data_IF_837431634577
#
_entry.id   IF_837431634577
#
_cell.length_a   1.000
_cell.length_b   1.000
_cell.length_c   1.000
_cell.angle_alpha   90.00
_cell.angle_beta   90.00
_cell.angle_gamma   90.00
#
_symmetry.space_group_name_H-M   'P 1'
#
loop_
_entity.id
_entity.type
_entity.pdbx_description
1 polymer ?
#
# COMPACT_ATOMS: atom_id res chain seq x y z
N UNK A 1 -7.55 18.39 -6.82
CA UNK A 1 -7.32 19.16 -5.40
C UNK A 1 -8.61 19.19 -4.29
N UNK A 2 -8.89 18.87 -3.22
CA UNK A 2 -9.90 19.12 -2.26
C UNK A 2 -9.69 19.81 -1.00
N UNK A 3 -10.20 21.00 -0.59
CA UNK A 3 -10.92 22.22 -0.04
C UNK A 3 -9.51 21.63 1.05
N UNK A 4 -8.63 22.82 1.57
CA UNK A 4 -7.74 22.61 2.43
C UNK A 4 -6.43 21.81 2.51
N UNK A 5 -6.88 21.00 1.44
CA UNK A 5 -5.63 19.80 1.34
C UNK A 5 -4.09 20.25 1.09
N UNK A 6 -3.06 19.86 2.07
CA UNK A 6 -1.96 19.88 1.39
C UNK A 6 -1.27 19.17 1.08
N UNK A 7 -1.38 17.81 1.20
CA UNK A 7 -1.27 16.58 0.58
C UNK A 7 -2.20 16.65 -0.98
N UNK A 8 -1.43 16.03 -1.61
CA UNK A 8 -2.80 15.55 -3.37
C UNK A 8 -2.38 14.44 -3.88
N UNK A 9 -3.11 13.78 -4.59
CA UNK A 9 -3.49 12.73 -5.09
C UNK A 9 -4.71 11.71 -4.62
N UNK A 10 -5.41 11.25 -5.54
CA UNK A 10 -6.79 10.20 -5.49
C UNK A 10 -6.71 9.40 -6.17
N UNK A 11 -7.02 8.49 -6.12
CA UNK A 11 -6.81 7.02 -7.03
C UNK A 11 -8.46 7.12 -7.51
N UNK A 12 -9.40 7.98 -7.28
CA UNK A 12 -10.62 7.56 -8.57
C UNK A 12 -10.59 9.44 -8.59
N UNK A 13 -11.74 10.14 -9.22
CA UNK A 13 -12.22 10.97 -9.84
C UNK A 13 -12.95 12.36 -8.66
N UNK A 14 -13.21 11.83 -7.61
CA UNK A 14 -13.77 12.22 -6.53
C UNK A 14 -13.70 11.50 -5.19
N UNK A 15 -13.87 12.30 -4.29
CA UNK A 15 -13.36 11.32 -2.89
C UNK A 15 -14.46 10.33 -2.35
N UNK A 16 -15.82 10.20 -3.09
CA UNK A 16 -16.78 9.47 -2.70
C UNK A 16 -16.58 8.58 -3.73
N UNK A 17 -15.78 8.60 -4.63
CA UNK A 17 -15.35 7.14 -5.81
C UNK A 17 -14.30 6.59 -5.59
N UNK A 18 -14.78 5.08 -5.79
CA UNK A 18 -13.78 3.75 -5.72
C UNK A 18 -13.00 3.40 -6.96
N UNK A 19 -11.94 3.43 -6.88
CA UNK A 19 -11.60 2.74 -8.58
C UNK A 19 -11.69 0.96 -7.85
N UNK A 20 -12.04 0.78 -9.83
CA UNK A 20 -12.58 -1.00 -9.88
C UNK A 20 -11.36 -1.12 -11.48
N UNK A 21 -10.78 -2.48 -11.12
CA UNK A 21 -9.91 -3.30 -11.75
C UNK A 21 -10.13 -3.94 -12.42
N UNK A 22 -10.71 -3.52 -13.98
CA UNK A 22 -11.23 -4.68 -14.69
C UNK A 22 -10.51 -5.74 -14.99
N UNK A 23 -9.31 -5.66 -14.67
CA UNK A 23 -8.38 -6.54 -15.26
C UNK A 23 -7.83 -7.93 -14.10
N UNK A 24 -8.55 -7.64 -12.78
CA UNK A 24 -8.42 -8.32 -11.55
C UNK A 24 -9.13 -9.72 -11.86
N UNK A 25 -10.28 -9.91 -12.13
CA UNK A 25 -11.61 -10.88 -12.29
C UNK A 25 -12.64 -10.78 -12.49
N UNK A 26 -13.37 -11.71 -13.52
CA UNK A 26 -14.91 -11.76 -13.89
C UNK A 26 -15.82 -11.37 -12.62
N UNK A 27 -15.36 -12.80 -11.85
CA UNK A 27 -16.37 -12.53 -10.65
C UNK A 27 -16.32 -11.03 -10.25
N UNK A 28 -15.44 -10.10 -9.81
CA UNK A 28 -14.72 -8.85 -9.37
C UNK A 28 -15.97 -8.02 -10.78
N UNK A 29 -15.82 -7.73 -11.69
CA UNK A 29 -16.52 -7.28 -12.58
C UNK A 29 -18.40 -7.31 -13.06
N UNK A 30 -18.49 -8.67 -12.60
CA UNK A 30 -20.13 -9.32 -12.10
C UNK A 30 -20.57 -8.58 -10.98
N UNK A 31 -19.61 -8.27 -10.08
CA UNK A 31 -20.58 -7.92 -8.77
C UNK A 31 -20.14 -6.42 -8.78
N UNK A 32 -19.43 -5.76 -9.51
CA UNK A 32 -19.61 -4.57 -9.60
C UNK A 32 -20.53 -3.97 -10.37
N UNK A 33 -20.41 -4.58 -11.39
CA UNK A 33 -22.05 -4.76 -12.47
C UNK A 33 -23.18 -4.38 -11.71
N UNK A 34 -23.26 -5.37 -10.67
CA UNK A 34 -25.20 -5.69 -9.87
C UNK A 34 -24.90 -4.77 -9.24
N UNK A 35 -23.86 -4.21 -8.15
CA UNK A 35 -24.39 -3.80 -7.27
C UNK A 35 -24.87 -2.26 -7.02
N UNK A 36 -25.97 -1.82 -6.39
CA UNK A 36 -27.07 -1.04 -6.83
C UNK A 36 -26.09 0.30 -6.11
N UNK A 37 -26.79 1.59 -6.69
CA UNK A 37 -26.55 2.72 -5.83
C UNK A 37 -24.69 2.88 -6.55
N UNK A 38 -23.71 2.13 -6.98
CA UNK A 38 -22.19 2.54 -7.37
C UNK A 38 -22.03 3.21 -9.31
N UNK A 39 -22.96 3.11 -9.67
CA UNK A 39 -22.58 3.32 -10.90
C UNK A 39 -22.70 4.70 -11.09
N UNK A 40 -21.76 5.58 -11.69
CA UNK A 40 -21.96 7.01 -12.27
C UNK A 40 -23.27 7.63 -12.80
N UNK A 41 -24.17 9.24 -12.29
CA UNK A 41 -25.39 8.79 -13.42
C UNK A 41 -24.83 9.42 -14.59
N UNK A 42 -25.79 9.70 -15.56
CA UNK A 42 -27.06 8.75 -15.42
C UNK A 42 -26.54 7.13 -15.43
N UNK A 43 -26.99 6.25 -14.71
CA UNK A 43 -26.79 4.84 -14.64
C UNK A 43 -26.86 4.11 -15.64
N UNK A 44 -27.97 3.80 -16.56
CA UNK A 44 -28.39 3.61 -17.54
C UNK A 44 -27.31 3.73 -18.52
N UNK A 45 -26.61 4.34 -18.39
CA UNK A 45 -25.54 4.90 -19.80
C UNK A 45 -24.02 4.50 -19.03
N UNK A 46 -24.13 4.42 -18.23
CA UNK A 46 -23.19 4.25 -17.29
C UNK A 46 -22.52 2.54 -16.92
N UNK A 47 -24.02 1.97 -16.99
CA UNK A 47 -24.16 0.41 -17.24
C UNK A 47 -23.65 -0.28 -18.08
N UNK A 48 -24.31 0.50 -19.44
CA UNK A 48 -23.76 0.03 -21.12
C UNK A 48 -22.25 0.41 -20.95
N UNK A 49 -21.81 1.43 -20.89
CA UNK A 49 -20.09 0.88 -20.74
C UNK A 49 -19.34 0.09 -20.10
N UNK A 50 -20.31 -0.09 -18.60
CA UNK A 50 -19.43 -1.04 -18.00
C UNK A 50 -19.87 -2.33 -18.44
N UNK A 51 -20.83 -2.65 -19.15
CA UNK A 51 -21.34 -3.72 -20.00
C UNK A 51 -20.18 -4.34 -21.12
N UNK A 52 -19.98 -3.30 -21.68
CA UNK A 52 -19.18 -3.16 -22.64
C UNK A 52 -17.89 -3.41 -22.54
N UNK A 53 -17.42 -2.64 -21.54
CA UNK A 53 -15.57 -2.95 -21.06
C UNK A 53 -15.47 -4.28 -20.14
N UNK A 54 -16.92 -4.80 -19.50
CA UNK A 54 -16.75 -6.38 -19.25
C UNK A 54 -16.66 -7.44 -20.14
N UNK A 55 -17.38 -7.47 -21.20
CA UNK A 55 -17.43 -8.09 -22.09
C UNK A 55 -16.05 -8.33 -22.80
N UNK A 56 -15.18 -7.26 -23.21
CA UNK A 56 -13.70 -7.18 -23.58
C UNK A 56 -13.28 -7.83 -22.85
N UNK A 57 -12.87 -7.85 -21.68
CA UNK A 57 -12.03 -8.82 -20.34
C UNK A 57 -12.64 -9.64 -20.53
N UNK A 58 -13.78 -10.28 -20.41
CA UNK A 58 -14.56 -11.70 -20.17
C UNK A 58 -13.29 -12.38 -21.27
N UNK A 59 -12.63 -13.75 -20.49
CA UNK A 59 -11.23 -14.49 -21.21
C UNK A 59 -10.28 -13.74 -21.28
N UNK A 60 -9.97 -12.78 -20.56
CA UNK A 60 -8.64 -12.27 -20.52
C UNK A 60 -8.14 -11.58 -18.80
N UNK A 61 -9.15 -11.40 -18.40
CA UNK A 61 -8.77 -11.05 -16.75
C UNK A 61 -7.68 -12.17 -16.39
N UNK A 62 -7.19 -12.00 -14.84
CA UNK A 62 -6.22 -12.62 -14.24
C UNK A 62 -6.96 -13.91 -13.84
N UNK A 63 -8.01 -13.95 -12.98
CA UNK A 63 -9.16 -14.94 -12.91
C UNK A 63 -9.62 -15.76 -14.00
N UNK A 64 -9.46 -15.48 -14.79
CA UNK A 64 -10.55 -16.27 -16.12
C UNK A 64 -9.32 -17.04 -16.79
N UNK A 65 -8.26 -16.42 -16.28
CA UNK A 65 -6.79 -17.08 -16.79
C UNK A 65 -6.25 -18.38 -16.00
N UNK A 66 -6.41 -17.89 -14.64
CA UNK A 66 -6.02 -19.14 -13.25
C UNK A 66 -7.03 -19.94 -13.14
N UNK A 67 -8.62 -20.05 -13.21
CA UNK A 67 -9.54 -21.03 -12.89
C UNK A 67 -9.71 -22.12 -13.64
N UNK A 68 -9.19 -21.67 -14.73
CA UNK A 68 -8.95 -23.32 -15.77
C UNK A 68 -7.83 -24.18 -15.36
N UNK A 69 -6.59 -23.80 -14.82
CA UNK A 69 -5.79 -24.27 -14.61
C UNK A 69 -5.70 -24.69 -13.06
N UNK A 70 -6.63 -24.00 -11.81
CA UNK A 70 -7.11 -25.36 -11.07
C UNK A 70 -7.87 -26.22 -10.96
N UNK A 71 -9.42 -25.92 -12.11
CA UNK A 71 -10.10 -26.78 -12.03
C UNK A 71 -9.61 -27.94 -13.21
N UNK A 72 -8.58 -27.88 -13.56
CA UNK A 72 -8.02 -29.11 -14.41
C UNK A 72 -7.27 -29.62 -13.54
N UNK A 73 -6.30 -29.62 -12.70
CA UNK A 73 -5.66 -30.26 -11.99
C UNK A 73 -6.72 -31.05 -10.53
N UNK A 74 -7.19 -30.71 -10.02
CA UNK A 74 -8.18 -30.98 -9.42
C UNK A 74 -9.99 -30.51 -9.02
N UNK A 75 -10.69 -31.36 -9.51
CA UNK A 75 -11.90 -31.01 -9.60
C UNK A 75 -12.76 -30.66 -7.95
N UNK A 76 -12.21 -32.20 -7.26
CA UNK A 76 -12.06 -31.76 -5.66
C UNK A 76 -11.33 -30.46 -4.97
N UNK A 77 -10.30 -29.51 -5.85
CA UNK A 77 -10.18 -28.72 -5.07
C UNK A 77 -10.78 -27.61 -5.50
N UNK A 78 -11.51 -27.92 -6.72
CA UNK A 78 -12.66 -26.59 -6.77
C UNK A 78 -13.87 -26.67 -5.25
N UNK A 79 -14.15 -27.69 -5.26
CA UNK A 79 -14.90 -28.61 -4.32
C UNK A 79 -15.11 -27.62 -2.68
N UNK A 80 -13.28 -27.80 -2.80
CA UNK A 80 -13.00 -27.33 -1.14
C UNK A 80 -13.17 -25.62 -1.06
N UNK A 81 -12.75 -24.74 -1.95
CA UNK A 81 -13.13 -23.36 -2.28
C UNK A 81 -14.49 -23.06 -2.56
N UNK A 82 -15.55 -24.04 -3.23
CA UNK A 82 -16.73 -23.92 -3.17
C UNK A 82 -17.98 -24.27 -1.53
N UNK A 83 -17.13 -25.08 -0.89
CA UNK A 83 -17.63 -25.32 0.44
C UNK A 83 -17.30 -24.67 1.61
N UNK A 84 -15.82 -23.32 1.42
CA UNK A 84 -15.73 -22.66 1.79
C UNK A 84 -14.81 -22.97 3.11
N UNK A 85 -14.05 -24.05 3.17
CA UNK A 85 -13.19 -24.52 4.24
C UNK A 85 -11.97 -23.53 3.50
N UNK A 86 -11.32 -23.33 2.22
CA UNK A 86 -10.41 -22.31 2.28
C UNK A 86 -10.83 -20.93 1.25
N UNK A 87 -11.61 -19.99 2.60
CA UNK A 87 -11.95 -19.30 2.21
C UNK A 87 -10.91 -17.86 1.94
N UNK A 88 -9.99 -17.77 2.10
CA UNK A 88 -9.14 -16.81 1.65
C UNK A 88 -7.57 -16.99 1.11
N UNK A 89 -6.76 -16.43 0.33
CA UNK A 89 -5.54 -16.63 -0.18
C UNK A 89 -5.51 -17.53 -1.32
N UNK A 90 -6.47 -18.01 -1.90
CA UNK A 90 -6.62 -17.96 -3.32
C UNK A 90 -6.21 -17.08 -4.23
N UNK A 91 -5.35 -16.97 -5.35
CA UNK A 91 -4.94 -16.44 -6.29
C UNK A 91 -6.15 -16.16 -7.40
N UNK A 92 -6.84 -15.32 -6.92
CA UNK A 92 -8.08 -15.40 -7.93
C UNK A 92 -8.20 -13.91 -8.27
N UNK A 93 -7.18 -12.94 -8.39
CA UNK A 93 -7.19 -11.45 -8.36
C UNK A 93 -5.99 -11.26 -8.41
N UNK A 94 -5.91 -10.03 -9.15
CA UNK A 94 -4.68 -9.37 -9.32
C UNK A 94 -4.48 -8.63 -7.98
N UNK A 95 -5.32 -8.22 -7.03
CA UNK A 95 -5.23 -7.59 -6.07
C UNK A 95 -4.30 -8.67 -5.19
N UNK A 96 -3.56 -7.95 -4.40
CA UNK A 96 -2.94 -8.82 -3.01
C UNK A 96 -2.43 -7.88 -2.07
N UNK A 97 -1.29 -8.30 -1.40
CA UNK A 97 -0.42 -8.01 -0.07
C UNK A 97 0.78 -7.25 -0.86
N UNK A 98 1.31 -6.35 -1.46
CA UNK A 98 2.20 -5.84 -1.45
C UNK A 98 3.22 -5.04 -0.41
N UNK A 99 4.14 -5.63 -0.22
CA UNK A 99 5.28 -4.47 -0.06
C UNK A 99 5.99 -3.64 -1.07
N UNK A 100 6.71 -2.23 -0.42
CA UNK A 100 7.32 -1.53 -1.12
C UNK A 100 8.74 -1.52 -0.45
N UNK A 101 9.99 -1.46 -1.42
CA UNK A 101 11.11 -1.37 -0.80
C UNK A 101 11.28 0.57 -0.66
N UNK A 102 11.06 -0.05 0.93
CA UNK A 102 10.89 1.41 1.36
C UNK A 102 12.23 1.95 1.36
N UNK A 103 13.37 1.09 1.97
CA UNK A 103 15.16 1.39 2.12
C UNK A 103 15.12 1.75 0.98
N UNK A 104 15.18 1.27 0.00
CA UNK A 104 15.44 1.67 -1.08
C UNK A 104 14.79 3.31 -1.78
N UNK A 105 13.39 3.34 -1.56
CA UNK A 105 12.75 4.48 -2.09
C UNK A 105 12.94 5.65 -1.15
N UNK A 106 12.67 5.27 -0.11
CA UNK A 106 12.62 6.64 0.97
C UNK A 106 12.98 7.17 1.65
N UNK A 107 14.43 6.37 1.69
CA UNK A 107 15.44 7.18 2.18
C UNK A 107 16.61 8.33 1.69
N UNK A 108 15.63 9.01 0.64
CA UNK A 108 16.16 10.36 0.35
C UNK A 108 17.30 10.21 -0.74
N UNK A 109 17.89 9.32 -0.78
CA UNK A 109 19.32 8.90 -2.19
C UNK A 109 18.72 9.26 -3.40
N UNK A 110 17.65 9.25 -3.99
CA UNK A 110 17.03 8.79 -5.13
C UNK A 110 15.55 9.32 -5.30
N UNK A 111 15.45 9.94 -6.73
CA UNK A 111 14.15 9.92 -6.90
C UNK A 111 14.20 8.72 -8.21
N UNK A 112 12.64 8.74 -8.93
CA UNK A 112 12.45 8.08 -10.48
C UNK A 112 13.28 8.84 -11.52
N UNK A 113 13.76 9.74 -11.42
CA UNK A 113 14.74 10.42 -12.17
C UNK A 113 16.33 9.46 -12.39
N UNK A 114 16.38 9.09 -11.01
CA UNK A 114 17.80 8.45 -10.50
C UNK A 114 17.57 7.10 -11.04
N UNK A 115 16.33 6.24 -11.01
CA UNK A 115 15.76 5.05 -11.24
C UNK A 115 16.00 4.79 -12.91
N UNK A 116 15.45 5.65 -13.61
CA UNK A 116 15.28 5.44 -14.90
C UNK A 116 16.93 5.38 -15.55
N UNK A 117 17.51 6.23 -14.60
CA UNK A 117 18.77 6.66 -15.25
C UNK A 117 20.17 5.19 -14.68
N UNK A 118 19.56 4.63 -13.74
CA UNK A 118 20.17 3.70 -13.66
C UNK A 118 19.68 2.16 -14.39
N UNK A 119 18.32 1.84 -14.92
CA UNK A 119 17.42 1.58 -15.76
C UNK A 119 18.56 1.42 -17.38
N UNK A 120 18.50 2.76 -17.54
CA UNK A 120 19.26 2.96 -18.88
C UNK A 120 20.82 2.38 -19.27
N UNK A 121 21.73 2.75 -17.93
CA UNK A 121 22.96 2.15 -18.13
C UNK A 121 22.67 0.47 -17.78
N UNK A 122 21.34 0.06 -17.11
CA UNK A 122 21.99 -1.59 -16.87
C UNK A 122 21.75 -1.97 -18.68
N UNK A 123 20.69 -1.49 -18.98
CA UNK A 123 20.52 -1.68 -20.56
C UNK A 123 21.17 -1.61 -21.81
N UNK A 124 21.90 -0.83 -21.30
CA UNK A 124 23.41 -0.82 -22.18
C UNK A 124 24.61 -1.46 -21.44
N UNK A 125 24.91 -2.06 -20.70
CA UNK A 125 25.50 -2.67 -19.95
C UNK A 125 25.14 -4.65 -20.44
N UNK A 126 23.78 -4.53 -20.69
CA UNK A 126 23.68 -5.78 -21.38
C UNK A 126 23.82 -5.58 -22.88
N UNK A 127 23.02 -4.57 -23.33
CA UNK A 127 23.45 -4.80 -24.44
C UNK A 127 25.04 -5.17 -25.45
N UNK A 128 25.75 -4.22 -24.49
CA UNK A 128 27.30 -4.74 -24.72
C UNK A 128 27.89 -5.76 -24.96
N UNK A 129 27.35 -6.49 -23.34
CA UNK A 129 27.61 -8.09 -23.06
C UNK A 129 27.42 -9.20 -24.14
N UNK A 130 25.81 -8.93 -24.93
CA UNK A 130 25.20 -10.17 -25.23
C UNK A 130 25.69 -9.46 -26.38
N UNK A 131 26.52 -8.45 -26.92
CA UNK A 131 27.16 -8.49 -28.42
C UNK A 131 28.26 -9.35 -28.39
N UNK A 132 29.16 -8.91 -26.97
CA UNK A 132 30.46 -9.72 -26.80
C UNK A 132 31.21 -11.43 -26.61
N UNK A 133 29.61 -11.93 -26.17
CA UNK A 133 29.81 -13.01 -25.66
C UNK A 133 28.14 -13.80 -26.00
N UNK A 134 28.24 -14.61 -26.83
CA UNK A 134 27.19 -15.60 -27.12
C UNK A 134 26.67 -16.81 -25.87
N UNK A 135 25.51 -17.22 -25.15
CA UNK A 135 25.54 -17.94 -23.82
C UNK A 135 24.13 -18.13 -23.61
N UNK A 136 23.85 -19.50 -23.56
CA UNK A 136 22.28 -19.39 -22.45
C UNK A 136 21.83 -18.45 -21.86
N UNK A 137 22.55 -17.74 -20.76
CA UNK A 137 22.07 -16.65 -20.07
C UNK A 137 21.50 -15.46 -21.02
N UNK A 138 21.74 -15.03 -22.25
CA UNK A 138 21.42 -13.98 -22.89
C UNK A 138 19.78 -14.51 -23.61
N UNK A 139 19.29 -15.30 -23.69
CA UNK A 139 18.45 -16.14 -24.18
C UNK A 139 17.46 -15.26 -24.00
N UNK A 140 17.28 -14.80 -22.48
CA UNK A 140 16.21 -14.28 -21.90
C UNK A 140 16.34 -12.86 -21.85
N UNK A 141 17.15 -11.94 -22.49
CA UNK A 141 17.84 -11.01 -22.51
C UNK A 141 16.47 -9.70 -23.02
N UNK A 142 15.95 -10.34 -24.23
CA UNK A 142 15.06 -9.41 -24.60
C UNK A 142 13.75 -9.49 -23.46
N UNK A 143 13.45 -10.41 -23.18
CA UNK A 143 12.43 -10.52 -21.62
C UNK A 143 13.09 -9.35 -20.57
N UNK A 144 14.26 -9.45 -20.09
CA UNK A 144 14.49 -8.45 -19.43
C UNK A 144 14.51 -7.25 -19.87
N UNK A 145 15.08 -6.46 -20.86
CA UNK A 145 14.57 -5.31 -21.79
C UNK A 145 13.04 -4.82 -21.63
N UNK A 146 12.45 -5.80 -22.00
CA UNK A 146 10.74 -5.24 -22.25
C UNK A 146 10.63 -4.51 -21.08
N UNK A 147 10.82 -5.61 -19.59
CA UNK A 147 10.74 -5.41 -17.98
C UNK A 147 11.21 -4.05 -17.99
N UNK A 148 12.50 -4.03 -18.43
CA UNK A 148 13.06 -2.71 -18.34
C UNK A 148 12.23 -1.53 -18.50
N UNK A 149 11.95 -1.41 -19.87
CA UNK A 149 11.52 -0.51 -20.90
C UNK A 149 10.45 -0.42 -19.88
N UNK A 150 9.37 -1.31 -19.40
CA UNK A 150 7.95 -1.03 -18.77
C UNK A 150 8.13 -0.70 -17.76
N UNK A 151 9.13 -0.63 -17.01
CA UNK A 151 9.15 -0.20 -15.69
C UNK A 151 9.53 1.56 -15.55
N UNK A 152 10.11 1.68 -16.56
CA UNK A 152 10.95 3.04 -17.10
C UNK A 152 9.32 3.89 -17.39
N UNK A 153 8.37 3.14 -18.87
CA UNK A 153 7.02 3.63 -19.17
C UNK A 153 6.45 4.38 -17.63
N UNK A 154 5.82 3.24 -16.50
CA UNK A 154 5.52 3.42 -15.07
C UNK A 154 6.44 4.74 -15.04
N UNK A 155 7.62 4.86 -14.01
CA UNK A 155 8.32 5.23 -13.79
C UNK A 155 7.95 6.98 -14.49
N UNK A 156 8.38 6.97 -15.73
CA UNK A 156 7.94 8.46 -16.48
C UNK A 156 6.08 8.75 -16.36
N UNK A 157 5.44 7.97 -16.20
CA UNK A 157 3.89 8.24 -16.25
C UNK A 157 3.72 9.05 -15.00
N UNK A 158 3.93 8.05 -13.82
CA UNK A 158 4.30 8.95 -12.14
C UNK A 158 4.87 10.10 -12.56
N UNK A 159 5.69 11.03 -12.77
CA UNK A 159 6.37 12.21 -13.10
C UNK A 159 5.66 12.68 -13.30
N UNK A 160 4.76 12.54 -14.61
CA UNK A 160 3.69 13.40 -15.04
C UNK A 160 2.92 13.39 -14.37
N UNK A 161 2.25 12.17 -13.87
CA UNK A 161 1.01 12.24 -12.82
C UNK A 161 1.07 14.00 -11.93
N UNK A 162 2.26 13.56 -11.35
CA UNK A 162 2.78 14.61 -10.00
C UNK A 162 2.54 16.15 -10.77
N UNK A 163 3.57 15.92 -11.83
CA UNK A 163 3.36 17.10 -12.58
C UNK A 163 2.11 17.63 -13.11
N UNK A 164 0.83 16.98 -13.21
CA UNK A 164 -0.28 17.57 -13.68
C UNK A 164 -0.79 18.10 -12.37
N UNK A 165 -0.36 17.30 -11.20
CA UNK A 165 -1.11 18.43 -9.87
C UNK A 165 -0.75 19.15 -9.72
N UNK A 166 1.11 19.56 -9.88
CA UNK A 166 1.65 20.91 -9.46
C UNK A 166 1.23 21.75 -10.90
N UNK A 167 0.85 21.64 -12.07
CA UNK A 167 0.16 22.98 -12.83
C UNK A 167 -1.34 22.98 -12.16
N UNK A 168 -2.15 21.81 -12.07
CA UNK A 168 -3.20 22.54 -11.30
C UNK A 168 -3.12 23.28 -10.05
N UNK A 169 -2.10 22.83 -8.81
CA UNK A 169 -2.25 23.76 -7.74
C UNK A 169 -1.88 25.59 -8.22
N UNK A 170 -0.98 25.44 -9.30
CA UNK A 170 -0.54 26.72 -9.41
C UNK A 170 -1.49 27.69 -10.50
N UNK A 171 -2.15 26.55 -11.39
CA UNK A 171 -3.47 27.40 -11.89
C UNK A 171 -4.73 27.96 -11.40
N UNK A 172 -4.76 26.97 -10.07
CA UNK A 172 -6.33 27.28 -8.82
C UNK A 172 -5.41 28.66 -7.93
N UNK A 173 -4.22 28.37 -7.55
CA UNK A 173 -3.36 29.53 -6.73
C UNK A 173 -3.40 30.59 -7.57
N UNK A 174 -3.08 31.18 -8.40
CA UNK A 174 -3.19 32.35 -9.58
C UNK A 174 -4.30 32.44 -9.99
N UNK A 175 -5.48 31.84 -10.28
CA UNK A 175 -6.75 32.44 -11.36
C UNK A 175 -7.68 32.50 -10.25
N UNK A 176 -7.78 31.37 -9.05
CA UNK A 176 -9.46 31.47 -8.51
C UNK A 176 -8.46 31.25 -7.19
N UNK A 177 -8.12 31.84 -6.51
CA UNK A 177 -7.42 31.44 -5.05
C UNK A 177 -7.69 33.08 -4.70
N UNK A 178 -8.45 33.11 -3.49
CA UNK A 178 -8.61 34.83 -3.01
C UNK A 178 -7.68 34.66 -1.66
N UNK A 179 -7.75 33.89 -0.45
CA UNK A 179 -7.48 34.22 0.02
C UNK A 179 -5.72 33.68 0.06
N UNK A 180 -4.98 34.62 0.34
CA UNK A 180 -3.47 35.13 0.91
C UNK A 180 -2.72 33.55 1.43
N UNK A 181 -3.02 33.00 2.01
CA UNK A 181 -2.77 32.26 3.24
C UNK A 181 -3.03 30.37 2.29
N UNK A 182 -3.93 30.06 1.60
CA UNK A 182 -4.36 29.37 0.60
C UNK A 182 -3.76 29.26 -0.57
N UNK A 183 -3.52 30.50 -1.10
CA UNK A 183 -2.85 29.96 -2.17
C UNK A 183 -1.20 30.35 -2.39
N UNK A 184 -1.00 30.60 -1.04
CA UNK A 184 0.92 30.12 -0.71
C UNK A 184 0.85 28.94 -0.58
N UNK A 185 0.14 27.98 0.34
CA UNK A 185 -0.12 26.76 0.51
C UNK A 185 -0.26 25.74 -1.04
N UNK A 186 -1.17 26.50 -1.87
CA UNK A 186 -1.23 25.71 -2.99
C UNK A 186 0.05 25.88 -3.61
N UNK A 187 0.93 26.96 -4.00
CA UNK A 187 2.13 27.29 -4.45
C UNK A 187 2.94 26.41 -3.89
N UNK A 188 3.22 25.98 -2.58
CA UNK A 188 3.93 24.85 -2.01
C UNK A 188 3.34 23.34 -2.47
N UNK A 189 2.24 22.98 -2.62
CA UNK A 189 1.86 22.06 -3.19
C UNK A 189 2.24 22.06 -4.48
N UNK A 190 2.43 22.66 -5.46
CA UNK A 190 3.13 22.96 -6.65
C UNK A 190 4.12 22.56 -6.50
N UNK A 191 5.55 23.46 -5.72
CA UNK A 191 6.97 23.14 -5.86
C UNK A 191 6.99 21.83 -5.29
N UNK A 192 6.27 21.24 -4.32
CA UNK A 192 6.59 19.50 -3.86
C UNK A 192 6.24 19.00 -4.97
N UNK A 193 5.16 18.72 -5.90
CA UNK A 193 5.00 17.60 -6.69
C UNK A 193 5.42 18.17 -8.00
N UNK A 194 6.15 19.56 -8.40
CA UNK A 194 7.48 18.95 -9.20
C UNK A 194 8.41 18.45 -8.46
N UNK A 195 8.81 18.70 -7.30
CA UNK A 195 9.99 17.67 -7.04
C UNK A 195 9.95 16.70 -7.00
N UNK A 196 8.63 15.94 -6.46
CA UNK A 196 8.81 14.47 -5.95
C UNK A 196 7.34 13.85 -6.81
N UNK A 197 7.43 12.74 -7.43
CA UNK A 197 8.34 11.62 -7.02
C UNK A 197 9.59 11.96 -8.32
N UNK A 198 9.77 12.86 -9.00
CA UNK A 198 11.10 12.62 -9.81
C UNK A 198 12.20 12.91 -9.48
N UNK A 199 12.60 13.41 -8.14
CA UNK A 199 13.89 13.98 -7.30
C UNK A 199 13.61 13.47 -5.97
N UNK A 200 14.91 13.48 -5.06
CA UNK A 200 14.92 12.94 -3.76
C UNK A 200 13.89 14.39 -3.10
N UNK A 201 13.15 13.58 -1.90
CA UNK A 201 12.80 14.62 -1.23
C UNK A 201 13.40 15.82 -0.26
N UNK A 202 13.45 16.86 -0.20
CA UNK A 202 14.30 17.27 0.92
C UNK A 202 13.65 17.88 2.14
N UNK A 203 12.38 17.78 2.57
CA UNK A 203 11.76 18.41 3.73
C UNK A 203 10.38 17.35 3.96
N UNK A 204 9.55 17.85 4.86
CA UNK A 204 8.68 16.22 5.84
C UNK A 204 7.48 16.37 4.59
N UNK A 205 7.06 17.75 4.16
CA UNK A 205 5.97 17.80 3.05
C UNK A 205 6.21 16.71 1.39
N UNK A 206 7.73 16.97 1.27
CA UNK A 206 7.92 16.15 0.12
C UNK A 206 7.78 14.81 0.54
N UNK A 207 8.57 14.30 1.61
CA UNK A 207 8.27 13.15 2.23
C UNK A 207 7.34 12.60 1.95
N UNK A 208 6.00 13.06 2.28
CA UNK A 208 4.59 12.53 2.50
C UNK A 208 4.20 12.43 1.72
N UNK A 209 4.09 13.04 0.49
CA UNK A 209 3.30 13.87 -0.92
C UNK A 209 4.39 12.57 -1.30
N UNK A 210 5.63 12.55 -1.38
CA UNK A 210 6.44 11.05 -2.15
C UNK A 210 5.57 9.69 -1.96
N UNK A 211 5.18 9.24 -0.72
CA UNK A 211 4.95 8.06 0.05
C UNK A 211 3.42 8.23 -0.50
N UNK A 212 2.41 9.15 -0.17
CA UNK A 212 1.50 8.91 -0.94
C UNK A 212 0.97 8.78 -2.46
N UNK A 213 2.20 9.25 -3.24
CA UNK A 213 1.97 8.90 -4.34
C UNK A 213 2.57 8.01 -5.48
N UNK A 214 2.90 7.36 -4.23
CA UNK A 214 3.86 5.68 -4.37
C UNK A 214 2.38 4.93 -4.27
N UNK A 215 1.86 5.11 -3.35
CA UNK A 215 0.45 4.02 -2.61
C UNK A 215 -0.65 4.35 -3.40
N UNK A 216 -1.08 5.70 -4.05
CA UNK A 216 -2.01 5.92 -5.15
C UNK A 216 -1.99 5.02 -6.23
N UNK A 217 -0.41 5.00 -7.11
CA UNK A 217 -0.03 4.69 -8.57
C UNK A 217 0.14 3.20 -8.21
N UNK A 218 1.09 2.50 -7.32
CA UNK A 218 0.88 1.18 -6.91
C UNK A 218 -0.78 0.73 -7.08
N UNK A 219 -2.17 1.45 -6.78
CA UNK A 219 -3.25 0.82 -6.95
C UNK A 219 -4.18 0.73 -8.00
N UNK A 220 -3.42 1.73 -8.89
CA UNK A 220 -3.64 1.75 -10.63
C UNK A 220 -3.11 0.38 -10.79
N UNK A 221 -1.55 0.57 -10.59
CA UNK A 221 -1.25 -0.99 -11.35
C UNK A 221 -1.02 -2.16 -10.92
N UNK A 222 -1.49 -2.16 -9.65
CA UNK A 222 -1.75 -3.59 -9.12
C UNK A 222 -2.63 -3.60 -7.96
N UNK A 223 -3.47 -2.85 -7.75
CA UNK A 223 -4.53 -3.21 -6.75
C UNK A 223 -3.98 -3.07 -5.65
N UNK A 224 -2.71 -2.81 -4.76
CA UNK A 224 -2.57 -3.01 -3.72
C UNK A 224 -3.77 -2.95 -2.63
N UNK A 225 -3.96 -4.10 -2.08
CA UNK A 225 -4.83 -4.10 -0.40
C UNK A 225 -4.39 -4.04 1.03
N UNK A 226 -2.67 -3.83 0.90
CA UNK A 226 -2.48 -2.85 2.28
C UNK A 226 -1.38 -2.22 2.04
N UNK A 227 -1.31 -1.13 3.22
CA UNK A 227 -0.24 -0.30 3.01
C UNK A 227 0.79 -0.72 4.50
N UNK A 228 1.55 -1.74 3.87
CA UNK A 228 2.88 -2.03 5.31
C UNK A 228 3.56 -0.78 4.98
N UNK A 229 3.98 0.23 6.09
CA UNK A 229 4.74 1.54 6.13
C UNK A 229 5.18 1.62 7.49
N UNK A 230 6.39 2.19 7.72
CA UNK A 230 7.04 2.71 9.09
C UNK A 230 7.02 4.38 9.46
N UNK A 231 5.97 4.84 8.77
CA UNK A 231 6.25 6.18 8.37
C UNK A 231 6.99 7.40 9.46
N UNK A 232 6.80 7.01 10.81
CA UNK A 232 8.00 7.63 12.12
C UNK A 232 9.17 7.26 11.19
N UNK A 233 9.18 6.28 10.91
CA UNK A 233 11.29 5.62 10.66
C UNK A 233 11.57 6.36 9.38
N UNK A 234 10.79 6.59 8.38
CA UNK A 234 10.89 6.77 6.76
C UNK A 234 10.81 8.63 6.95
N UNK A 235 9.71 9.15 7.62
CA UNK A 235 9.66 10.60 7.61
C UNK A 235 10.13 11.14 8.48
N UNK A 236 10.81 10.48 9.84
CA UNK A 236 11.02 11.11 11.00
C UNK A 236 12.57 12.02 10.87
N UNK A 237 13.34 11.99 9.92
CA UNK A 237 14.89 12.59 9.67
C UNK A 237 13.89 14.01 8.92
N UNK A 238 12.95 13.62 8.37
CA UNK A 238 12.43 14.75 7.82
C UNK A 238 11.76 16.07 8.56
N UNK A 239 11.13 15.31 9.68
CA UNK A 239 10.42 15.93 10.63
C UNK A 239 11.12 16.32 11.86
N UNK A 240 12.39 15.96 12.32
CA UNK A 240 13.63 15.91 12.86
C UNK A 240 14.29 17.85 12.34
N UNK A 241 14.70 17.32 11.03
CA UNK A 241 14.91 18.16 10.15
C UNK A 241 14.06 19.73 10.06
N UNK A 242 13.06 19.81 9.70
CA UNK A 242 12.04 20.40 9.70
C UNK A 242 12.07 21.33 11.12
N UNK A 243 11.56 20.76 11.94
CA UNK A 243 10.36 21.37 13.18
C UNK A 243 11.53 21.35 14.33
N UNK A 244 13.23 20.24 14.31
CA UNK A 244 13.63 20.81 15.81
C UNK A 244 15.11 21.54 14.90
N UNK A 245 15.43 21.21 13.53
CA UNK A 245 16.82 21.70 12.91
C UNK A 245 16.60 22.97 12.59
N UNK A 246 15.82 22.98 11.85
CA UNK A 246 15.79 23.99 10.35
C UNK A 246 14.46 25.20 11.17
N UNK A 247 13.68 24.63 11.43
CA UNK A 247 12.64 24.90 12.11
C UNK A 247 11.75 26.39 11.40
N UNK A 248 11.39 25.22 10.19
CA UNK A 248 10.27 25.74 8.96
C UNK A 248 9.21 25.45 9.38
N UNK A 249 8.46 24.27 10.03
CA UNK A 249 7.56 24.14 10.92
C UNK A 249 7.76 24.25 12.05
N UNK A 250 6.76 24.56 12.93
CA UNK A 250 5.85 25.11 14.09
C UNK A 250 5.42 23.15 14.24
N UNK A 251 5.55 22.92 15.97
CA UNK A 251 5.03 21.79 16.11
C UNK A 251 3.72 21.20 15.73
N UNK A 252 2.83 22.35 15.62
CA UNK A 252 1.53 22.59 15.58
C UNK A 252 1.45 22.37 13.89
N UNK A 253 1.98 23.52 12.52
CA UNK A 253 1.58 23.00 11.34
C UNK A 253 2.31 21.43 11.08
N UNK A 254 3.41 20.73 11.48
CA UNK A 254 3.67 19.56 11.31
C UNK A 254 2.90 18.36 11.72
N UNK A 255 1.65 18.41 12.60
CA UNK A 255 0.92 17.98 13.55
C UNK A 255 -0.44 18.44 12.43
N UNK A 256 -0.61 18.73 12.02
CA UNK A 256 -1.82 19.29 11.12
C UNK A 256 -1.36 18.19 9.40
N UNK A 257 0.13 19.16 9.25
CA UNK A 257 0.43 18.30 7.98
C UNK A 257 0.52 16.58 8.46
N UNK A 258 1.09 15.81 9.21
CA UNK A 258 0.93 14.88 9.58
C UNK A 258 -0.62 13.98 9.37
N UNK A 259 -1.61 14.70 9.98
CA UNK A 259 -2.77 14.88 10.13
C UNK A 259 -3.37 14.55 8.73
N UNK A 260 -3.26 15.37 7.91
CA UNK A 260 -3.63 15.30 6.70
C UNK A 260 -3.00 14.44 5.93
N UNK A 261 -2.10 13.73 5.85
CA UNK A 261 -1.41 12.20 5.59
C UNK A 261 -2.27 11.17 5.78
N UNK A 262 -2.70 10.94 7.09
CA UNK A 262 -3.72 10.44 7.80
C UNK A 262 -4.88 10.36 6.66
N UNK A 263 -5.37 11.50 6.75
CA UNK A 263 -6.81 11.62 6.06
C UNK A 263 -6.63 11.26 4.65
N UNK A 264 -5.47 11.83 4.09
CA UNK A 264 -5.25 11.27 2.44
C UNK A 264 -4.99 9.51 2.17
N UNK A 265 -4.42 9.00 3.20
CA UNK A 265 -4.42 7.56 3.47
C UNK A 265 -6.00 7.13 3.90
N UNK A 266 -6.08 7.44 4.20
CA UNK A 266 -8.07 6.92 4.84
C UNK A 266 -8.88 7.39 4.01
N UNK A 267 -8.32 8.22 2.33
CA UNK A 267 -9.28 8.19 1.47
C UNK A 267 -9.18 7.35 0.31
N UNK A 268 -8.24 6.41 0.44
CA UNK A 268 -7.88 5.39 -0.47
C UNK A 268 -8.33 4.13 -0.16
N UNK A 269 -9.64 3.83 -0.74
CA UNK A 269 -10.45 2.63 -1.15
C UNK A 269 -10.24 1.67 -2.06
N UNK A 270 -10.62 0.04 -2.01
CA UNK A 270 -10.87 -0.56 -3.18
C UNK A 270 -11.71 -0.99 -2.85
N UNK A 271 -12.65 -1.47 -3.77
CA UNK A 271 -14.12 -1.92 -4.32
C UNK A 271 -13.63 -3.53 -3.46
N UNK A 272 -14.26 -4.24 -2.77
CA UNK A 272 -14.00 -5.70 -2.76
C UNK A 272 -15.52 -6.37 -2.99
N UNK A 273 -15.06 -7.73 -2.78
CA UNK A 273 -16.82 -8.55 -3.20
C UNK A 273 -17.37 -8.43 -2.01
N UNK A 274 -19.15 -8.87 -2.01
CA UNK A 274 -20.06 -8.96 -1.04
C UNK A 274 -19.42 -9.59 -0.03
N UNK A 275 -19.36 -10.77 -0.28
CA UNK A 275 -18.84 -11.96 1.13
C UNK A 275 -17.56 -11.49 1.40
N UNK A 276 -16.32 -10.57 0.71
CA UNK A 276 -15.15 -10.28 1.34
C UNK A 276 -15.70 -9.11 2.55
N UNK A 277 -16.58 -8.11 2.05
CA UNK A 277 -17.00 -7.35 2.80
C UNK A 277 -18.16 -7.43 3.59
N UNK A 278 -18.73 -8.81 4.12
CA UNK A 278 -19.53 -9.17 5.11
C UNK A 278 -17.97 -9.81 6.30
N UNK A 279 -17.30 -10.48 5.71
CA UNK A 279 -16.13 -11.20 6.46
C UNK A 279 -15.41 -9.95 7.12
N UNK A 280 -15.24 -8.75 6.34
CA UNK A 280 -14.59 -7.37 6.76
C UNK A 280 -15.13 -6.31 6.62
N UNK A 281 -15.80 -6.32 7.63
CA UNK A 281 -17.31 -4.96 7.88
C UNK A 281 -16.78 -3.55 8.37
N UNK A 282 -16.37 -3.28 7.97
CA UNK A 282 -16.16 -1.44 8.12
C UNK A 282 -14.55 -1.39 8.09
N UNK A 283 -13.06 -2.54 7.13
CA UNK A 283 -12.57 -2.09 6.66
C UNK A 283 -12.40 -1.79 5.18
N UNK A 284 -12.25 -0.67 5.04
CA UNK A 284 -12.15 -0.61 3.33
C UNK A 284 -10.49 -0.81 2.63
N UNK A 285 -9.57 -1.30 3.13
CA UNK A 285 -8.24 -2.05 3.33
C UNK A 285 -6.78 -2.19 4.38
N UNK A 286 -6.60 -3.58 4.22
CA UNK A 286 -5.92 -3.49 5.63
C UNK A 286 -4.41 -2.67 5.53
N UNK A 287 -4.38 -1.27 5.97
CA UNK A 287 -3.51 -0.25 6.26
C UNK A 287 -3.04 -0.55 7.47
N UNK A 288 -2.31 -0.71 7.61
CA UNK A 288 -1.68 -0.88 9.21
C UNK A 288 -0.45 -0.13 9.24
N UNK A 289 -0.01 1.03 9.77
CA UNK A 289 1.39 1.98 10.05
C UNK A 289 1.88 1.18 11.14
N UNK A 290 3.19 0.57 11.05
CA UNK A 290 4.06 0.38 12.12
C UNK A 290 4.70 1.91 12.56
N UNK A 291 4.72 2.19 14.27
CA UNK A 291 5.74 2.92 14.79
C UNK A 291 6.38 2.17 15.88
N UNK A 292 7.53 3.04 16.11
CA UNK A 292 8.16 2.78 17.28
C UNK A 292 9.48 1.70 16.75
N UNK A 293 9.75 0.63 17.45
CA UNK A 293 10.82 -0.74 17.61
C UNK A 293 12.38 0.00 17.21
N UNK A 294 13.12 -0.55 16.87
CA UNK A 294 14.18 -0.62 17.07
C UNK A 294 15.00 -0.54 15.85
N UNK A 295 15.99 0.60 15.29
CA UNK A 295 17.16 0.49 14.07
C UNK A 295 17.39 -0.79 13.96
N UNK A 296 18.17 -0.46 12.79
CA UNK A 296 19.14 -2.00 12.27
C UNK A 296 20.09 -1.94 13.15
N UNK A 297 20.82 -1.08 14.11
CA UNK A 297 21.56 -1.23 14.68
C UNK A 297 21.06 -1.94 16.34
N UNK A 298 19.74 -1.91 16.34
CA UNK A 298 19.38 -2.17 17.63
C UNK A 298 18.90 -1.07 18.58
N UNK A 299 19.21 -0.26 18.53
CA UNK A 299 18.72 0.98 18.96
C UNK A 299 17.34 1.52 19.03
N UNK A 300 17.04 2.07 20.15
CA UNK A 300 15.76 2.57 20.07
C UNK A 300 15.24 3.17 18.66
N UNK A 301 13.76 3.21 18.05
CA UNK A 301 13.94 4.16 17.03
C UNK A 301 12.44 5.37 17.01
N UNK A 302 12.18 5.29 18.29
CA UNK A 302 10.80 6.33 18.78
C UNK A 302 11.53 7.45 18.29
N UNK A 303 11.52 8.11 18.11
CA UNK A 303 11.06 9.63 17.82
C UNK A 303 10.01 10.70 17.86
N UNK A 304 9.75 12.04 17.57
CA UNK A 304 9.16 13.21 17.54
C UNK A 304 8.17 13.09 16.54
N UNK A 305 8.35 11.87 15.56
CA UNK A 305 7.59 11.47 14.54
C UNK A 305 6.50 10.58 15.05
N UNK A 306 7.21 9.80 15.60
CA UNK A 306 6.11 8.71 16.75
C UNK A 306 5.27 9.31 17.61
N UNK A 307 5.51 10.44 18.00
CA UNK A 307 4.49 10.89 19.34
C UNK A 307 3.67 11.60 18.18
N UNK A 308 4.28 12.37 16.69
CA UNK A 308 3.54 13.30 16.26
C UNK A 308 2.42 12.91 15.57
N UNK A 309 2.55 11.25 14.73
CA UNK A 309 2.03 10.20 14.52
C UNK A 309 0.42 9.92 15.74
N UNK A 310 1.16 9.79 17.03
CA UNK A 310 0.19 8.96 17.93
C UNK A 310 -0.59 10.24 18.14
N UNK A 311 -0.53 11.45 18.18
CA UNK A 311 -0.87 12.19 18.58
C UNK A 311 -1.87 13.09 17.71
N UNK A 312 -2.04 12.95 15.92
CA UNK A 312 -2.43 13.43 14.87
C UNK A 312 -3.82 12.10 15.03
N UNK A 313 -2.99 10.68 15.17
CA UNK A 313 -4.49 9.94 15.44
C UNK A 313 -5.92 10.17 16.36
N UNK A 314 -5.58 10.91 17.39
CA UNK A 314 -6.50 10.91 18.44
C UNK A 314 -6.97 12.27 17.82
N UNK A 315 -6.87 13.47 17.00
CA UNK A 315 -7.62 14.72 16.09
C UNK A 315 -8.03 13.84 15.14
N UNK A 316 -7.57 13.45 14.13
CA UNK A 316 -8.21 13.12 12.96
C UNK A 316 -8.79 11.52 13.00
N UNK A 317 -9.03 10.81 13.87
CA UNK A 317 -9.87 9.83 14.52
C UNK A 317 -10.54 9.41 13.13
N UNK A 318 -9.53 8.78 12.66
CA UNK A 318 -10.03 7.82 10.85
C UNK A 318 -10.04 6.39 11.36
N UNK A 319 -10.71 5.22 10.53
CA UNK A 319 -10.63 3.90 10.67
C UNK A 319 -9.51 3.23 10.27
N UNK A 320 -9.10 4.04 8.97
CA UNK A 320 -7.56 3.94 8.72
C UNK A 320 -6.79 4.65 7.61
N UNK A 321 -5.39 4.73 8.31
CA UNK A 321 -4.69 3.82 8.68
C UNK A 321 -4.53 3.52 10.09
N UNK A 322 -4.75 2.29 10.72
CA UNK A 322 -4.59 1.86 11.72
C UNK A 322 -2.94 1.99 12.21
N UNK A 323 -3.01 1.62 13.79
CA UNK A 323 -1.36 1.60 14.38
C UNK A 323 -1.47 0.57 14.81
N UNK A 324 0.12 0.48 14.10
CA UNK A 324 0.43 -1.12 14.96
C UNK A 324 1.82 -0.20 15.75
N UNK A 325 2.18 -0.79 17.18
CA UNK A 325 3.46 -0.35 18.06
C UNK A 325 4.36 -1.33 18.74
N UNK A 326 5.39 -1.34 17.73
CA UNK A 326 6.61 -1.84 18.24
C UNK A 326 7.41 -1.93 19.76
N UNK A 327 6.68 -2.51 20.60
CA UNK A 327 7.65 -2.38 21.83
C UNK A 327 8.56 -3.07 22.24
N UNK A 328 9.54 -2.48 22.71
CA UNK A 328 10.77 -3.23 22.97
C UNK A 328 11.02 -2.31 24.70
N UNK A 329 12.15 -3.36 25.32
CA UNK A 329 12.82 -2.73 26.82
C UNK A 329 12.76 -1.15 26.95
N UNK A 330 13.64 -0.82 25.80
CA UNK A 330 14.20 0.53 25.89
C UNK A 330 13.01 2.04 25.63
N UNK A 331 11.80 1.34 25.40
CA UNK A 331 11.18 2.81 24.66
C UNK A 331 11.00 3.18 25.98
N UNK A 332 10.74 4.65 25.64
CA UNK A 332 10.72 5.68 26.51
C UNK A 332 9.46 5.67 27.02
N UNK A 333 9.19 6.08 28.46
CA UNK A 333 8.09 6.53 29.04
C UNK A 333 7.15 7.57 28.50
N UNK A 334 7.97 8.65 28.00
CA UNK A 334 6.96 9.78 27.55
C UNK A 334 6.11 8.61 26.04
N UNK A 335 7.08 8.15 25.28
CA UNK A 335 6.37 7.40 23.83
C UNK A 335 5.39 6.32 24.30
N UNK A 336 5.55 5.22 25.60
CA UNK A 336 4.47 4.72 25.85
C UNK A 336 3.30 5.61 26.98
N UNK A 337 3.34 7.13 26.98
CA UNK A 337 2.32 7.93 27.59
C UNK A 337 1.37 7.76 26.55
N UNK A 338 2.09 8.45 25.45
CA UNK A 338 1.33 8.76 23.69
C UNK A 338 0.59 7.25 23.53
N UNK A 339 1.34 6.09 23.24
CA UNK A 339 0.34 5.07 23.17
C UNK A 339 -0.93 4.91 23.76
N UNK A 340 -0.67 5.18 24.88
CA UNK A 340 -1.86 4.84 26.38
C UNK A 340 -3.05 5.39 26.12
N UNK A 341 -2.17 7.27 25.66
CA UNK A 341 -3.42 8.18 25.72
C UNK A 341 -3.88 7.91 24.01
N UNK A 342 -3.29 7.64 23.43
CA UNK A 342 -4.30 7.24 21.74
C UNK A 342 -5.19 6.16 22.44
N UNK A 343 -5.02 5.04 22.80
CA UNK A 343 -5.09 3.73 23.44
C UNK A 343 -6.97 4.27 23.63
N UNK A 344 -6.75 5.11 24.92
CA UNK A 344 -7.86 5.71 25.83
C UNK A 344 -8.76 6.77 24.47
N UNK A 345 -8.59 6.89 23.01
CA UNK A 345 -9.91 7.70 22.92
C UNK A 345 -10.52 6.64 22.71
N UNK A 346 -10.46 5.27 22.11
CA UNK A 346 -11.36 4.16 21.79
C UNK A 346 -11.30 4.08 20.27
N UNK A 347 -10.07 4.54 19.58
CA UNK A 347 -10.16 4.10 18.30
C UNK A 347 -9.49 2.48 18.13
N UNK A 348 -9.07 1.73 18.79
CA UNK A 348 -8.88 0.43 18.51
C UNK A 348 -6.99 0.32 18.30
N UNK A 349 -6.55 1.45 18.09
CA UNK A 349 -4.97 1.83 17.76
C UNK A 349 -4.01 2.68 18.52
N UNK A 350 -3.11 2.70 18.97
CA UNK A 350 -2.08 1.39 18.10
C UNK A 350 -2.26 -0.18 18.83
N UNK A 351 -1.94 -0.60 17.92
CA UNK A 351 -2.05 -3.01 18.87
C UNK A 351 -0.43 -2.23 19.18
N UNK A 352 -0.37 -2.92 20.18
CA UNK A 352 1.06 -3.83 20.82
C UNK A 352 1.55 -4.76 20.27
N UNK A 353 2.81 -4.71 20.29
CA UNK A 353 3.55 -5.64 19.64
C UNK A 353 5.14 -6.12 20.28
N UNK A 354 5.30 -7.56 20.78
CA UNK A 354 6.76 -7.54 21.60
C UNK A 354 7.89 -7.77 20.85
N UNK A 355 8.48 -6.61 20.51
CA UNK A 355 9.53 -6.43 18.98
C UNK A 355 10.27 -7.72 18.82
N UNK A 356 11.08 -7.70 20.27
CA UNK A 356 12.15 -9.41 20.62
C UNK A 356 11.53 -10.06 19.81
N UNK A 357 10.01 -10.59 20.34
CA UNK A 357 9.34 -11.70 19.93
C UNK A 357 9.52 -12.04 18.43
N UNK A 358 8.82 -10.98 17.97
CA UNK A 358 8.91 -10.72 16.39
C UNK A 358 10.02 -10.89 15.81
N UNK A 359 11.40 -10.15 16.07
CA UNK A 359 12.61 -10.13 15.59
C UNK A 359 13.36 -11.77 15.88
N UNK A 360 12.84 -12.30 16.87
CA UNK A 360 13.72 -13.89 16.92
C UNK A 360 12.59 -14.85 15.81
N UNK A 361 11.49 -14.36 15.85
CA UNK A 361 10.75 -15.54 14.84
C UNK A 361 10.93 -15.79 13.92
N UNK A 362 11.46 -14.02 13.01
CA UNK A 362 11.71 -13.86 11.80
C UNK A 362 12.90 -14.38 11.43
N UNK A 363 13.92 -14.06 12.69
CA UNK A 363 15.46 -14.83 12.21
C UNK A 363 15.30 -16.66 12.01
N UNK A 364 14.36 -17.20 13.21
CA UNK A 364 14.36 -18.35 13.36
C UNK A 364 14.17 -19.35 12.33
N UNK A 365 12.37 -18.84 12.10
CA UNK A 365 11.25 -19.41 10.87
C UNK A 365 11.56 -18.94 9.64
N UNK A 366 12.18 -17.98 9.29
CA UNK A 366 12.75 -16.79 7.60
C UNK A 366 14.14 -17.03 7.42
N UNK A 367 15.04 -17.16 8.39
CA UNK A 367 16.20 -17.19 8.02
C UNK A 367 16.51 -15.19 7.75
N UNK A 368 16.14 -14.68 7.88
CA UNK A 368 16.00 -13.14 7.89
C UNK A 368 17.42 -12.77 8.97
N UNK A 369 18.49 -11.71 8.56
CA UNK A 369 19.60 -11.59 9.02
C UNK A 369 19.06 -10.76 10.20
N UNK A 370 19.81 -10.56 11.28
CA UNK A 370 19.27 -9.39 12.31
C UNK A 370 18.64 -8.14 11.92
N UNK A 371 19.52 -7.54 11.31
CA UNK A 371 19.43 -6.42 10.47
C UNK A 371 18.30 -6.27 10.07
N UNK A 372 17.96 -7.10 8.90
CA UNK A 372 16.62 -6.76 7.63
C UNK A 372 15.50 -7.03 9.18
N UNK A 373 15.28 -7.91 9.62
CA UNK A 373 14.59 -8.81 10.71
C UNK A 373 14.18 -7.09 12.03
N UNK A 374 15.18 -6.54 12.47
CA UNK A 374 14.89 -5.27 13.10
C UNK A 374 14.24 -4.38 11.99
N UNK A 375 14.15 -4.36 10.91
CA UNK A 375 13.32 -3.14 9.90
C UNK A 375 11.47 -3.58 9.84
N UNK A 376 11.27 -4.82 10.40
CA UNK A 376 10.11 -4.68 10.04
C UNK A 376 8.83 -4.24 10.35
N UNK A 377 7.46 -4.19 9.90
CA UNK A 377 6.31 -3.57 9.49
C UNK A 377 5.38 -4.76 9.17
N UNK A 378 3.92 -4.34 9.48
CA UNK A 378 3.08 -5.06 9.72
C UNK A 378 2.52 -4.90 8.04
N UNK A 379 2.54 -6.42 7.37
CA UNK A 379 1.85 -6.37 5.89
C UNK A 379 0.33 -7.21 6.32
N UNK A 380 -0.63 -6.33 5.61
CA UNK A 380 -2.25 -6.62 6.43
C UNK A 380 -2.15 -6.32 8.16
N UNK A 381 -2.90 -7.11 8.54
CA UNK A 381 -3.51 -6.81 10.02
C UNK A 381 -1.84 -7.00 11.02
N UNK A 382 -1.60 -8.34 11.02
CA UNK A 382 -0.25 -8.66 12.03
C UNK A 382 0.62 -9.34 11.42
N UNK A 383 1.21 -9.46 10.32
CA UNK A 383 2.12 -10.24 9.26
C UNK A 383 3.36 -9.87 9.69
N UNK A 384 4.26 -10.12 10.17
CA UNK A 384 5.26 -8.90 10.40
C UNK A 384 6.46 -9.80 9.09
N UNK A 385 6.68 -8.21 8.61
CA UNK A 385 8.06 -8.23 7.08
C UNK A 385 8.90 -7.39 7.34
N UNK A 386 10.28 -7.63 7.04
CA UNK A 386 11.14 -7.10 7.10
C UNK A 386 10.59 -5.56 5.96
N UNK A 387 11.49 -4.10 5.80
CA UNK A 387 10.84 -3.59 4.84
C UNK A 387 12.17 -3.42 3.10
N UNK A 388 12.88 -4.84 3.35
CA UNK A 388 13.76 -4.89 2.03
C UNK A 388 13.13 -5.81 1.45
N UNK A 389 13.36 -5.60 -0.06
CA UNK A 389 13.15 -6.45 -1.13
C UNK A 389 13.12 -7.90 -0.87
N UNK A 390 14.20 -8.37 -0.29
CA UNK A 390 14.13 -9.60 0.43
C UNK A 390 13.25 -10.28 1.57
N UNK A 391 12.67 -9.44 2.68
CA UNK A 391 12.09 -9.94 3.50
C UNK A 391 10.77 -9.53 3.20
N UNK A 392 10.40 -8.63 2.51
CA UNK A 392 8.79 -8.74 2.11
C UNK A 392 8.31 -9.93 1.44
N UNK A 393 6.94 -10.68 2.19
CA UNK A 393 7.17 -11.67 1.58
C UNK A 393 5.90 -11.53 0.26
N UNK A 394 5.98 -11.62 -1.10
CA UNK A 394 5.39 -11.40 -2.12
C UNK A 394 3.48 -11.63 -1.78
N UNK A 395 3.27 -12.77 -1.09
CA UNK A 395 1.79 -13.44 -0.40
C UNK A 395 2.05 -13.68 1.01
N UNK A 396 0.94 -13.46 1.96
CA UNK A 396 1.34 -13.60 3.26
C UNK A 396 1.01 -15.47 3.54
N UNK A 397 1.95 -15.93 4.58
CA UNK A 397 2.76 -17.06 5.00
C UNK A 397 1.27 -17.61 4.95
N UNK A 398 0.49 -17.53 4.81
CA UNK A 398 -1.00 -18.06 4.63
C UNK A 398 -1.84 -18.06 3.65
N UNK A 399 -1.64 -18.61 2.28
CA UNK A 399 -1.63 -18.41 0.68
C UNK A 399 -3.81 -19.41 0.62
N UNK A 400 -3.64 -19.54 2.15
CA UNK A 400 -5.06 -20.09 2.42
C UNK A 400 -5.72 -19.96 3.76
N UNK A 401 -6.55 -19.34 4.09
CA UNK A 401 -6.92 -19.26 5.32
C UNK A 401 -7.72 -20.61 5.85
N UNK A 402 -8.10 -21.96 6.45
CA UNK A 402 -8.70 -22.75 6.38
C UNK A 402 -9.66 -22.27 7.26
N UNK A 403 -11.23 -22.73 7.34
CA UNK A 403 -11.90 -22.55 8.28
C UNK A 403 -11.99 -23.77 10.08
N UNK A 404 -10.86 -23.77 10.18
CA UNK A 404 -10.83 -24.49 11.23
C UNK A 404 -12.40 -25.40 12.10
N UNK A 405 -13.66 -24.67 11.98
CA UNK A 405 -14.46 -25.86 12.51
C UNK A 405 -15.10 -26.66 11.32
N UNK A 406 -14.44 -25.97 9.95
CA UNK A 406 -15.14 -27.14 9.10
C UNK A 406 -14.06 -28.83 9.39
N UNK A 407 -13.42 -28.18 9.23
CA UNK A 407 -12.11 -29.15 9.72
C UNK A 407 -12.66 -30.11 10.70
N UNK A 408 -12.87 -29.74 11.95
CA UNK A 408 -13.32 -30.55 12.42
C UNK A 408 -14.56 -30.92 12.28
N UNK A 409 -15.30 -30.06 11.40
CA UNK A 409 -16.41 -31.28 11.00
C UNK A 409 -16.58 -32.43 9.95
N UNK A 410 -15.48 -32.09 9.30
CA UNK A 410 -15.75 -33.17 8.12
C UNK A 410 -14.79 -34.41 9.16
N UNK A 411 -14.15 -34.42 10.04
CA UNK A 411 -13.48 -35.56 10.83
C UNK A 411 -14.55 -36.30 11.10
N UNK A 412 -15.67 -35.13 11.65
CA UNK A 412 -17.15 -35.92 12.39
C UNK A 412 -17.60 -36.16 12.03
N UNK A 413 -18.11 -36.09 10.53
CA UNK A 413 -19.30 -36.39 9.46
C UNK A 413 -18.25 -37.45 8.47
N UNK A 414 -16.69 -38.06 8.83
CA UNK A 414 -16.24 -38.92 7.25
C UNK A 414 -15.97 -38.15 6.00
N UNK A 415 -15.81 -36.48 6.32
CA UNK A 415 -15.18 -35.97 4.96
C UNK A 415 -16.77 -35.37 4.46
N UNK A 416 -17.87 -35.66 4.82
CA UNK A 416 -19.37 -35.26 4.24
C UNK A 416 -19.66 -33.56 5.05
N UNK A 417 -19.95 -32.37 4.23
CA UNK A 417 -20.21 -32.20 4.38
C UNK A 417 -21.96 -31.31 4.37
N UNK A 418 -22.76 -31.04 5.82
CA UNK A 418 -24.13 -31.42 5.55
C UNK A 418 -24.65 -29.83 5.04
N UNK A 419 -23.65 -28.87 5.26
CA UNK A 419 -24.01 -27.45 4.46
C UNK A 419 -24.03 -27.95 3.03
N UNK A 420 -23.47 -27.99 2.42
CA UNK A 420 -23.32 -27.87 0.79
C UNK A 420 -23.69 -28.84 0.61
N UNK A 421 -24.15 -30.08 1.27
CA UNK A 421 -24.13 -31.85 1.01
C UNK A 421 -23.49 -32.34 0.21
N UNK A 422 -21.82 -32.45 0.57
CA UNK A 422 -21.30 -32.75 -0.24
C UNK A 422 -19.95 -33.54 0.24
N UNK A 423 -19.35 -34.75 -0.20
CA UNK A 423 -18.62 -35.71 0.60
C UNK A 423 -17.13 -35.14 0.45
#
# INVERSE_FOLDING_TARGET
>A
ITDQAQLVGYVGSAPHTISWLIEGGSLLNEEVYNEPGIAPEPEAESLKKMAAMIDRWNGYSVQDRFIPYVLSFAAEEGVKLLSGVVGWGLPISISGYNGKDYEYILTGKRGFEDIIADIDRRQEDMKDKARKKAGPEYLHVGYRMMNWEGMKIVLQAVIRYANRYARLAKIVAENYETNPKRREELLRIAETCERVPAKPQRNLQESLQFDHFLQVVERFESGGGAWPSRPDYYHGPWYDKDVNIDKRLTREEALDLVGEFMIRANEVGSFFPRWTREGLQGITGTWVWTLGGVKQDGTDACNDMTIAMLQAARLVRVSNPTFAFRWHPQVKDEVMRECFECIRQGLGYPSMRNDPVLITNMMHWHGHPIEEARTWVHQACMSPCPTTKHGFQPMRMASATANMAKVIEYALFNGYDPIVNMQ
#
